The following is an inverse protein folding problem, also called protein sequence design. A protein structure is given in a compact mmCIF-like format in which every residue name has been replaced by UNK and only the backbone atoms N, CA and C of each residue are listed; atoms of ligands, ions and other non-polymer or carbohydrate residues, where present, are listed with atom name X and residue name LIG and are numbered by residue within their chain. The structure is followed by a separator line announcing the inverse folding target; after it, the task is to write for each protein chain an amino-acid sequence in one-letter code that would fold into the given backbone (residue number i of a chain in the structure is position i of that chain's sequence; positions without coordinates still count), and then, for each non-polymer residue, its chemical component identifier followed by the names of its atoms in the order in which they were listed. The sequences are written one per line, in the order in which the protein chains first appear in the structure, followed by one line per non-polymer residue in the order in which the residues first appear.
data_IF_193792624439
#
_entry.id   IF_193792624439
#
_cell.length_a   1.000
_cell.length_b   1.000
_cell.length_c   1.000
_cell.angle_alpha   90.00
_cell.angle_beta   90.00
_cell.angle_gamma   90.00
#
_symmetry.space_group_name_H-M   'P 1'
#
loop_
_entity.id
_entity.type
_entity.pdbx_description
1 polymer ?
#
# COMPACT_ATOMS: atom_id res chain seq x y z
N UNK A 1 2.44 -8.47 -0.72
CA UNK A 1 3.78 -7.96 -0.54
C UNK A 1 3.68 -8.67 1.21
N UNK A 2 5.15 -8.19 1.62
CA UNK A 2 5.11 -8.84 3.55
C UNK A 2 5.17 -7.42 3.76
N UNK A 3 4.41 -7.23 5.18
CA UNK A 3 4.40 -6.13 5.65
C UNK A 3 4.89 -6.65 7.55
N UNK A 4 5.72 -5.68 7.88
CA UNK A 4 5.91 -6.09 9.44
C UNK A 4 6.14 -4.94 10.21
N UNK A 5 6.06 -4.50 11.26
CA UNK A 5 5.65 -3.46 12.10
C UNK A 5 5.54 -4.35 13.67
N UNK A 6 5.59 -3.13 14.50
CA UNK A 6 5.16 -3.63 15.88
C UNK A 6 3.87 -2.49 16.51
N UNK A 7 3.00 -2.65 17.36
CA UNK A 7 2.02 -2.14 17.88
C UNK A 7 2.06 -2.18 19.80
N UNK A 8 1.53 -0.89 20.26
CA UNK A 8 1.97 -0.91 21.59
C UNK A 8 0.31 -0.61 21.44
N UNK A 9 -0.38 -1.02 22.88
CA UNK A 9 -1.85 -0.58 23.22
C UNK A 9 -1.80 -0.07 24.50
N UNK A 10 -2.51 0.85 24.41
CA UNK A 10 -2.91 1.57 25.90
C UNK A 10 -4.17 1.33 26.26
N UNK A 11 -4.94 1.09 27.37
CA UNK A 11 -6.02 0.22 27.90
C UNK A 11 -7.02 2.09 28.27
N UNK A 12 -7.78 1.94 27.86
CA UNK A 12 -8.85 2.98 27.97
C UNK A 12 -10.11 2.71 28.51
N UNK A 13 -10.42 1.38 28.64
CA UNK A 13 -11.23 0.92 29.37
C UNK A 13 -11.43 -0.19 29.43
N UNK A 14 -12.35 -1.57 30.14
CA UNK A 14 -12.24 -2.65 29.84
C UNK A 14 -12.02 -3.36 28.62
N UNK A 15 -12.80 -2.78 27.73
CA UNK A 15 -13.07 -3.88 26.12
C UNK A 15 -12.39 -2.55 25.09
N UNK A 16 -11.82 -1.46 25.55
CA UNK A 16 -11.83 -0.15 24.79
C UNK A 16 -9.88 -0.31 25.23
N UNK A 17 -8.74 -0.27 23.83
CA UNK A 17 -7.88 -0.29 23.59
C UNK A 17 -7.46 1.13 22.85
N UNK A 18 -6.54 2.15 22.90
CA UNK A 18 -5.74 2.48 21.63
C UNK A 18 -4.70 2.01 21.51
N UNK A 19 -4.62 1.96 20.29
CA UNK A 19 -3.46 1.01 19.69
C UNK A 19 -2.89 1.74 18.44
N UNK A 20 -1.70 2.17 19.24
CA UNK A 20 0.09 2.89 18.07
C UNK A 20 0.61 2.18 17.71
N UNK A 21 1.62 2.27 16.67
CA UNK A 21 2.88 1.76 16.46
C UNK A 21 3.48 1.99 15.29
N UNK A 22 4.58 1.10 14.71
CA UNK A 22 5.30 1.72 13.46
C UNK A 22 5.11 0.43 12.55
N UNK A 23 4.75 0.25 11.22
CA UNK A 23 4.25 -0.34 10.14
C UNK A 23 5.64 -0.21 9.36
N UNK A 24 6.42 -1.25 8.38
CA UNK A 24 6.40 -1.13 7.21
C UNK A 24 5.48 -1.47 6.37
N UNK A 25 5.44 -1.06 5.83
CA UNK A 25 4.07 -1.25 4.46
C UNK A 25 4.65 -1.36 3.13
N UNK A 26 4.50 -2.45 2.17
CA UNK A 26 4.69 -2.33 0.68
C UNK A 26 3.86 -1.89 0.08
N UNK A 27 3.16 -1.00 -0.77
CA UNK A 27 2.36 -0.85 -1.44
C UNK A 27 2.40 -1.24 -2.72
N UNK A 28 1.39 -2.27 -3.63
CA UNK A 28 2.11 -2.55 -5.00
C UNK A 28 0.81 -2.27 -6.03
N UNK A 29 0.94 -1.55 -7.56
CA UNK A 29 -0.28 -1.43 -8.32
C UNK A 29 0.43 -1.57 -9.37
N UNK A 30 -0.56 -1.76 -10.55
CA UNK A 30 -0.50 -1.97 -12.13
C UNK A 30 -1.24 -1.16 -12.48
N UNK A 31 -0.67 -0.20 -13.45
CA UNK A 31 -1.27 0.97 -14.61
C UNK A 31 -0.89 0.49 -15.50
N UNK A 32 -1.74 0.86 -16.55
CA UNK A 32 -1.81 -0.10 -18.37
C UNK A 32 -2.52 1.48 -18.56
N UNK A 33 -1.54 2.11 -19.64
CA UNK A 33 -2.07 3.17 -20.15
C UNK A 33 -1.53 3.27 -21.53
N UNK A 34 -2.16 3.91 -22.55
CA UNK A 34 -1.75 4.30 -24.16
C UNK A 34 -0.33 5.04 -23.76
N UNK A 35 0.69 4.75 -24.33
CA UNK A 35 1.94 5.73 -24.11
C UNK A 35 2.70 5.85 -25.78
N UNK A 36 3.79 6.68 -26.29
CA UNK A 36 4.44 6.68 -27.24
C UNK A 36 5.58 7.24 -26.42
N UNK A 37 6.63 6.18 -27.72
CA UNK A 37 8.16 6.03 -27.01
C UNK A 37 8.91 6.24 -28.65
N UNK A 38 9.77 6.74 -28.50
CA UNK A 38 11.14 6.75 -29.21
C UNK A 38 12.00 5.70 -28.84
N UNK A 39 11.60 4.50 -30.09
CA UNK A 39 12.03 3.21 -29.93
C UNK A 39 13.62 3.00 -30.09
N UNK A 40 14.04 4.30 -31.01
CA UNK A 40 15.63 3.97 -31.39
C UNK A 40 16.37 5.58 -31.33
N UNK A 41 17.40 5.23 -30.99
CA UNK A 41 18.04 7.26 -30.97
C UNK A 41 18.13 7.66 -32.36
N UNK A 42 17.89 7.21 -33.20
CA UNK A 42 18.07 7.69 -34.73
C UNK A 42 16.52 7.70 -35.36
N UNK A 43 15.20 7.26 -34.44
CA UNK A 43 14.19 7.50 -35.16
C UNK A 43 13.17 8.86 -34.85
N UNK A 44 12.77 9.66 -35.42
CA UNK A 44 11.85 10.73 -35.98
C UNK A 44 10.44 10.54 -35.28
N UNK A 45 10.11 9.33 -35.54
CA UNK A 45 8.85 8.78 -35.36
C UNK A 45 8.31 7.92 -33.91
N UNK A 46 6.94 8.71 -33.20
CA UNK A 46 6.96 7.96 -32.17
C UNK A 46 5.73 6.54 -32.16
N UNK A 47 6.33 5.63 -32.05
CA UNK A 47 5.89 4.46 -31.80
C UNK A 47 4.57 4.59 -30.54
N UNK A 48 2.89 3.96 -31.28
CA UNK A 48 1.92 4.03 -30.14
C UNK A 48 2.03 2.40 -29.44
N UNK A 49 1.73 2.15 -28.17
CA UNK A 49 1.46 1.49 -27.73
C UNK A 49 1.35 1.23 -26.48
N UNK A 50 1.17 0.14 -25.91
CA UNK A 50 0.37 0.06 -24.36
C UNK A 50 1.57 -0.29 -23.38
N UNK A 51 2.03 0.77 -22.38
CA UNK A 51 3.08 1.31 -21.20
C UNK A 51 2.16 0.24 -19.76
N UNK A 52 2.45 -0.57 -19.37
CA UNK A 52 2.35 -1.42 -18.47
C UNK A 52 3.31 -0.99 -17.42
N UNK A 53 3.02 -0.18 -16.25
CA UNK A 53 3.76 0.43 -15.53
C UNK A 53 3.54 -0.29 -13.82
N UNK A 54 4.58 -0.90 -13.09
CA UNK A 54 4.27 -2.00 -11.73
C UNK A 54 5.11 -1.10 -10.52
N UNK A 55 3.91 -0.56 -10.03
CA UNK A 55 4.64 0.45 -8.71
C UNK A 55 4.86 -0.40 -8.01
N UNK A 56 6.13 -0.35 -7.03
CA UNK A 56 6.03 -0.85 -5.80
C UNK A 56 6.58 0.41 -4.70
N UNK A 57 6.02 0.79 -3.97
CA UNK A 57 6.06 1.81 -2.86
C UNK A 57 6.19 1.24 -1.58
N UNK A 58 7.25 2.00 -0.65
CA UNK A 58 7.56 1.33 0.72
C UNK A 58 7.08 3.08 1.69
N UNK A 59 6.42 2.11 2.67
CA UNK A 59 5.93 3.44 3.35
C UNK A 59 6.30 3.55 4.97
N UNK A 60 6.96 3.65 5.99
CA UNK A 60 6.70 3.82 7.52
C UNK A 60 5.72 4.40 7.82
N UNK A 61 4.75 3.49 7.90
CA UNK A 61 3.55 3.85 8.68
C UNK A 61 3.23 4.15 10.17
N UNK A 62 2.43 4.61 10.90
CA UNK A 62 1.85 4.85 11.93
C UNK A 62 0.43 4.97 12.36
N UNK A 63 -0.16 3.99 12.69
CA UNK A 63 -1.43 3.26 12.79
C UNK A 63 -2.07 4.13 14.09
N UNK A 64 -2.96 4.57 13.92
CA UNK A 64 -4.02 5.56 15.39
C UNK A 64 -5.34 5.06 15.70
N UNK A 65 -4.87 3.96 16.14
CA UNK A 65 -6.30 2.70 15.96
C UNK A 65 -7.20 2.58 17.63
N UNK A 66 -8.31 2.48 17.58
CA UNK A 66 -9.34 2.25 18.63
C UNK A 66 -9.56 0.87 18.53
N UNK A 67 -9.02 0.33 19.22
CA UNK A 67 -9.61 -1.37 19.01
C UNK A 67 -10.55 -1.83 20.31
N UNK A 68 -11.44 -2.43 19.82
CA UNK A 68 -12.70 -3.17 20.59
C UNK A 68 -13.01 -4.39 20.75
N UNK A 69 -12.97 -4.82 22.20
CA UNK A 69 -12.95 -6.34 22.26
C UNK A 69 -14.34 -6.71 22.98
N UNK A 70 -14.44 -8.09 22.39
CA UNK A 70 -15.31 -8.98 23.41
C UNK A 70 -14.67 -9.34 25.14
N UNK A 71 -15.46 -9.75 25.76
CA UNK A 71 -15.34 -10.25 26.27
C UNK A 71 -14.67 -11.96 25.75
N UNK A 72 -13.50 -12.32 27.10
CA UNK A 72 -12.94 -13.71 26.14
C UNK A 72 -13.94 -14.82 26.19
N UNK A 73 -14.05 -15.33 25.64
CA UNK A 73 -14.87 -16.80 25.24
C UNK A 73 -14.41 -17.95 25.23
N UNK A 74 -13.67 -18.51 26.15
CA UNK A 74 -12.68 -19.75 26.25
C UNK A 74 -11.46 -19.15 26.08
N UNK A 75 -10.38 -19.67 25.14
CA UNK A 75 -9.26 -18.91 24.90
C UNK A 75 -9.02 -18.22 23.88
N UNK A 76 -10.63 -17.66 23.19
CA UNK A 76 -10.84 -16.78 22.33
C UNK A 76 -11.23 -15.23 22.29
N UNK A 77 -10.45 -13.88 22.03
CA UNK A 77 -10.99 -13.14 22.09
C UNK A 77 -11.17 -12.93 20.78
N UNK A 78 -12.26 -12.08 20.63
CA UNK A 78 -12.57 -11.30 19.06
C UNK A 78 -12.68 -9.76 19.39
N UNK A 79 -11.67 -9.22 17.84
CA UNK A 79 -11.77 -7.56 18.29
C UNK A 79 -12.41 -7.10 16.79
N UNK A 80 -12.92 -5.39 16.71
CA UNK A 80 -12.97 -4.87 16.00
C UNK A 80 -11.86 -3.50 16.32
N UNK A 81 -11.70 -2.61 14.72
CA UNK A 81 -10.42 -1.43 15.50
C UNK A 81 -11.21 -0.70 14.21
N UNK A 82 -10.95 0.51 14.33
CA UNK A 82 -11.57 1.32 13.58
C UNK A 82 -9.97 3.04 13.69
N UNK A 83 -9.32 3.55 12.93
CA UNK A 83 -8.91 4.64 12.94
C UNK A 83 -7.89 5.10 12.05
N UNK A 84 -7.03 5.96 11.77
CA UNK A 84 -6.64 6.56 10.61
C UNK A 84 -5.00 6.01 10.84
N UNK A 85 -4.23 6.41 9.47
CA UNK A 85 -3.49 6.02 9.49
C UNK A 85 -2.32 6.93 8.85
N UNK A 86 -0.98 7.54 9.75
CA UNK A 86 -0.12 8.26 8.85
C UNK A 86 1.11 7.82 8.40
N UNK A 87 1.16 7.55 6.76
CA UNK A 87 2.71 7.20 6.13
C UNK A 87 3.70 7.88 5.62
N UNK A 88 4.50 7.88 5.88
CA UNK A 88 5.52 8.47 5.20
C UNK A 88 6.45 7.63 4.23
N UNK A 89 6.69 8.26 2.75
CA UNK A 89 7.57 7.05 1.72
C UNK A 89 8.94 7.24 1.92
N UNK A 90 9.33 5.89 1.79
CA UNK A 90 10.74 5.34 2.38
C UNK A 90 11.36 5.37 0.52
N UNK A 91 10.57 4.59 0.08
CA UNK A 91 11.20 4.41 -1.65
C UNK A 91 9.99 3.92 -2.20
N UNK A 92 10.30 4.53 -3.30
CA UNK A 92 9.17 4.22 -4.89
C UNK A 92 9.96 4.22 -5.60
N UNK A 93 9.61 3.16 -6.56
CA UNK A 93 10.31 2.37 -7.53
C UNK A 93 8.76 1.82 -8.74
N UNK A 94 9.07 1.74 -9.69
CA UNK A 94 8.32 1.21 -10.99
C UNK A 94 9.14 0.39 -11.64
N UNK A 95 8.12 -0.69 -11.94
CA UNK A 95 9.13 -2.07 -13.13
C UNK A 95 8.17 -1.06 -14.58
N UNK A 96 8.56 -1.05 -15.74
CA UNK A 96 7.56 -0.77 -16.82
C UNK A 96 7.89 -1.69 -17.97
N UNK A 97 6.67 -2.07 -18.32
CA UNK A 97 6.90 -3.12 -19.77
C UNK A 97 6.41 -1.94 -20.49
N UNK A 98 6.69 -2.14 -21.91
CA UNK A 98 5.88 -1.39 -23.14
C UNK A 98 6.06 -2.48 -24.42
N UNK A 99 4.40 -2.66 -24.50
CA UNK A 99 4.34 -3.20 -25.83
C UNK A 99 3.91 -2.40 -26.85
N UNK A 100 4.29 -2.67 -27.50
CA UNK A 100 3.39 -1.81 -28.61
C UNK A 100 3.29 -2.88 -30.19
N UNK A 101 2.15 -2.32 -30.96
CA UNK A 101 1.99 -3.03 -31.88
C UNK A 101 2.15 -2.56 -33.51
N UNK A 102 3.14 -3.30 -33.93
CA UNK A 102 3.37 -2.51 -35.20
C UNK A 102 4.79 -3.23 -35.77
N UNK A 103 5.56 -4.75 -35.85
CA UNK A 103 5.97 -5.41 -36.39
C UNK A 103 5.96 -6.73 -35.86
N UNK A 104 6.58 -7.51 -37.14
CA UNK A 104 6.69 -9.38 -37.11
C UNK A 104 7.58 -9.39 -35.79
N UNK A 105 7.96 -8.79 -34.92
CA UNK A 105 8.92 -9.09 -34.17
C UNK A 105 8.64 -8.02 -33.32
N UNK A 106 8.10 -9.00 -31.48
CA UNK A 106 7.69 -7.87 -30.83
C UNK A 106 8.37 -8.04 -29.60
N UNK A 107 9.64 -7.28 -29.51
CA UNK A 107 10.51 -6.73 -28.19
C UNK A 107 9.81 -6.15 -27.44
N UNK A 108 9.76 -6.82 -26.19
CA UNK A 108 9.42 -5.86 -25.16
C UNK A 108 10.59 -5.32 -24.72
N UNK A 109 10.04 -4.29 -24.75
CA UNK A 109 11.17 -3.24 -23.96
C UNK A 109 11.07 -2.94 -22.43
N UNK A 110 11.80 -3.33 -21.50
CA UNK A 110 11.39 -3.27 -20.14
C UNK A 110 12.35 -2.54 -19.35
N UNK A 111 11.70 -1.56 -18.15
CA UNK A 111 13.47 -0.70 -17.45
C UNK A 111 12.46 -1.35 -16.14
N UNK A 112 13.59 -2.09 -15.45
CA UNK A 112 13.20 -2.71 -13.98
C UNK A 112 13.62 -1.32 -13.51
N UNK A 113 13.05 -1.24 -11.83
CA UNK A 113 13.45 -0.30 -10.92
C UNK A 113 13.75 1.21 -11.02
N UNK A 114 13.08 1.78 -12.11
CA UNK A 114 13.03 2.94 -12.16
C UNK A 114 12.66 3.57 -11.09
N UNK A 115 13.53 4.86 -10.12
CA UNK A 115 13.11 5.55 -8.89
C UNK A 115 12.24 6.47 -9.35
N UNK A 116 10.98 6.27 -9.08
CA UNK A 116 10.08 7.35 -9.08
C UNK A 116 9.24 7.99 -8.13
N UNK A 117 10.30 8.35 -7.01
CA UNK A 117 10.45 9.47 -5.68
C UNK A 117 9.61 10.49 -6.27
N UNK A 118 10.06 11.29 -7.20
CA UNK A 118 9.64 12.51 -7.15
C UNK A 118 8.41 12.34 -7.54
N UNK A 119 7.88 11.66 -8.00
CA UNK A 119 6.55 11.43 -9.05
C UNK A 119 5.24 10.57 -7.91
N UNK A 120 5.54 10.13 -6.67
CA UNK A 120 4.85 9.59 -5.19
C UNK A 120 4.85 10.77 -4.21
N UNK A 121 3.44 10.74 -3.79
CA UNK A 121 3.43 11.81 -2.34
C UNK A 121 4.21 11.26 -1.46
N UNK A 122 5.26 11.75 -0.33
CA UNK A 122 5.90 11.54 0.48
C UNK A 122 5.38 11.14 1.65
N UNK A 123 3.81 11.95 1.30
CA UNK A 123 2.77 12.12 3.07
C UNK A 123 1.82 10.70 2.78
N UNK A 124 1.32 9.87 2.62
CA UNK A 124 0.28 9.40 2.70
C UNK A 124 -0.51 9.69 4.03
N UNK A 125 -2.34 9.67 4.19
CA UNK A 125 -3.25 9.75 5.28
C UNK A 125 -4.20 8.65 4.86
N UNK A 126 -4.87 8.11 5.42
CA UNK A 126 -5.79 7.02 5.35
C UNK A 126 -7.04 6.46 6.72
N UNK A 127 -7.82 6.27 6.55
CA UNK A 127 -8.62 4.98 7.41
C UNK A 127 -8.58 3.68 7.53
N UNK A 128 -8.38 2.86 8.56
CA UNK A 128 -7.80 1.92 8.85
C UNK A 128 -9.48 1.12 9.47
N UNK A 129 -10.07 -0.18 9.15
CA UNK A 129 -10.96 -0.77 9.82
C UNK A 129 -10.34 -2.01 9.68
N UNK A 130 -10.64 -2.89 10.77
CA UNK A 130 -10.36 -4.55 10.53
C UNK A 130 -11.52 -5.22 11.95
N UNK A 131 -10.89 -6.04 11.32
CA UNK A 131 -11.67 -7.42 12.31
C UNK A 131 -10.28 -8.30 12.75
N UNK A 132 -10.97 -9.33 13.96
CA UNK A 132 -9.69 -9.87 13.97
C UNK A 132 -9.74 -10.84 15.50
N UNK A 133 -9.16 -11.61 16.09
CA UNK A 133 -9.28 -12.71 16.64
C UNK A 133 -8.20 -13.16 17.71
N UNK A 134 -7.90 -12.92 18.65
CA UNK A 134 -6.99 -13.24 19.55
C UNK A 134 -6.85 -14.27 20.23
N UNK A 135 -6.06 -15.44 20.16
CA UNK A 135 -6.19 -16.54 21.45
C UNK A 135 -5.05 -16.78 22.38
N UNK A 136 -5.56 -16.80 23.20
CA UNK A 136 -4.48 -16.83 24.34
C UNK A 136 -3.78 -18.15 24.84
N UNK A 137 -2.64 -18.04 24.87
CA UNK A 137 -1.58 -19.17 24.75
C UNK A 137 -1.78 -19.19 26.78
N UNK A 138 -2.26 -18.13 27.22
CA UNK A 138 -1.79 -18.44 28.78
C UNK A 138 -0.67 -17.14 29.12
N UNK A 139 -1.39 -16.43 30.36
CA UNK A 139 -0.77 -15.46 31.19
C UNK A 139 -1.00 -14.02 30.26
N UNK A 140 0.04 -13.20 29.80
CA UNK A 140 -0.03 -12.54 28.87
C UNK A 140 0.03 -12.54 27.34
N UNK A 141 0.18 -13.73 27.26
CA UNK A 141 0.67 -13.88 26.04
C UNK A 141 -0.98 -14.41 25.22
N UNK A 142 -0.94 -14.13 23.85
CA UNK A 142 -1.81 -14.12 22.88
C UNK A 142 -1.38 -13.97 21.33
N UNK A 143 -1.88 -14.94 20.41
CA UNK A 143 -1.67 -15.22 19.10
C UNK A 143 -2.77 -14.18 18.39
N UNK A 144 -2.57 -13.17 17.93
CA UNK A 144 -3.80 -12.39 16.91
C UNK A 144 -3.83 -12.74 15.78
N UNK A 145 -4.57 -12.75 15.22
CA UNK A 145 -5.09 -13.10 13.35
C UNK A 145 -6.83 -11.94 13.09
N UNK A 146 -5.73 -11.02 11.84
CA UNK A 146 -6.92 -10.05 11.45
C UNK A 146 -6.76 -9.71 10.24
N UNK A 147 -8.22 -9.49 9.87
CA UNK A 147 -8.25 -8.70 8.59
C UNK A 147 -8.41 -7.32 8.68
N UNK A 148 -7.76 -6.29 7.83
CA UNK A 148 -7.62 -4.88 7.79
C UNK A 148 -7.82 -4.36 6.46
N UNK A 149 -8.63 -3.84 6.66
CA UNK A 149 -9.22 -2.81 5.03
C UNK A 149 -8.66 -1.18 5.29
N UNK A 150 -7.37 -0.60 4.20
CA UNK A 150 -7.02 0.68 4.61
C UNK A 150 -7.14 1.01 3.39
N UNK A 151 -7.75 2.58 3.62
CA UNK A 151 -8.25 3.03 2.65
C UNK A 151 -8.32 4.80 2.72
N UNK A 152 -7.02 4.72 1.29
CA UNK A 152 -6.13 5.76 1.40
C UNK A 152 -7.20 7.10 1.12
N UNK A 153 -6.83 8.29 1.69
CA UNK A 153 -7.27 9.78 1.41
C UNK A 153 -6.55 10.46 0.33
N UNK A 154 -4.88 10.27 0.49
CA UNK A 154 -4.27 11.08 -0.26
C UNK A 154 -3.92 10.54 -1.31
N UNK A 155 -3.84 11.47 -2.16
CA UNK A 155 -3.29 11.04 -3.52
C UNK A 155 -1.56 10.74 -3.51
N UNK A 156 -1.57 9.54 -4.13
CA UNK A 156 -0.11 8.78 -4.01
C UNK A 156 0.62 8.96 -4.99
N UNK A 157 0.10 9.38 -6.06
CA UNK A 157 0.67 10.13 -7.33
C UNK A 157 0.94 11.44 -7.66
N UNK A 158 2.05 12.35 -7.79
CA UNK A 158 1.90 13.80 -8.34
C UNK A 158 2.84 13.62 -9.68
N UNK A 159 2.20 12.97 -10.41
CA UNK A 159 2.47 13.49 -11.90
C UNK A 159 1.61 14.15 -12.55
N UNK A 160 2.10 15.06 -13.40
CA UNK A 160 1.18 15.44 -14.53
C UNK A 160 1.32 14.32 -16.12
N UNK A 161 0.19 14.37 -16.33
CA UNK A 161 0.05 13.59 -17.68
C UNK A 161 0.46 13.98 -18.62
N UNK A 162 1.56 13.24 -19.28
CA UNK A 162 2.58 13.13 -20.16
C UNK A 162 2.05 13.89 -21.67
N UNK A 163 0.69 13.60 -22.11
CA UNK A 163 0.05 13.82 -23.19
C UNK A 163 -1.11 15.25 -22.55
N UNK A 164 -1.21 15.68 -21.57
CA UNK A 164 -2.33 16.73 -21.18
C UNK A 164 -1.78 17.12 -19.85
N UNK A 165 -0.25 18.31 -20.20
CA UNK A 165 -0.46 18.46 -18.88
C UNK A 165 -1.16 19.39 -17.75
N UNK A 166 -2.86 19.71 -18.51
CA UNK A 166 -3.59 20.41 -17.53
C UNK A 166 -4.39 19.50 -16.63
N UNK A 167 -3.99 18.02 -16.78
CA UNK A 167 -4.81 17.17 -16.15
C UNK A 167 -3.57 16.81 -14.74
N UNK A 168 -4.17 16.69 -13.55
CA UNK A 168 -3.62 16.29 -12.79
C UNK A 168 -4.21 14.80 -12.56
N UNK A 169 -2.91 13.42 -12.30
CA UNK A 169 -3.39 12.34 -12.14
C UNK A 169 -3.81 11.97 -10.91
N UNK A 170 -4.60 11.57 -10.08
CA UNK A 170 -5.57 11.36 -9.16
C UNK A 170 -5.16 9.82 -8.83
N UNK A 171 -4.75 9.52 -7.57
CA UNK A 171 -4.83 7.94 -7.79
C UNK A 171 -4.71 7.66 -6.12
N UNK A 172 -5.51 7.07 -5.71
CA UNK A 172 -6.02 6.67 -4.25
C UNK A 172 -5.37 4.96 -4.47
N UNK A 173 -4.72 5.02 -2.88
CA UNK A 173 -3.71 3.43 -2.66
C UNK A 173 -5.04 3.10 -1.61
N UNK A 174 -5.90 1.95 -1.83
CA UNK A 174 -6.52 0.72 -1.55
C UNK A 174 -5.99 -0.43 -0.93
N UNK A 175 -5.38 -0.72 0.44
CA UNK A 175 -5.43 -1.93 0.48
C UNK A 175 -6.25 -3.33 1.60
N UNK A 176 -6.19 -4.41 1.30
CA UNK A 176 -6.86 -5.26 2.12
C UNK A 176 -5.32 -6.26 2.50
N UNK A 177 -5.81 -6.28 3.78
CA UNK A 177 -4.35 -6.54 4.52
C UNK A 177 -4.36 -7.73 5.75
N UNK A 178 -4.41 -9.08 5.51
CA UNK A 178 -4.14 -10.22 6.44
C UNK A 178 -2.61 -9.98 7.72
N UNK A 179 -3.38 -9.73 9.05
CA UNK A 179 -2.16 -9.40 9.76
C UNK A 179 -2.32 -10.71 10.37
N UNK A 180 -0.92 -11.63 10.82
CA UNK A 180 -0.75 -12.39 12.12
C UNK A 180 0.31 -11.77 12.99
N UNK A 181 0.07 -11.69 14.04
CA UNK A 181 0.60 -11.19 15.70
C UNK A 181 0.87 -12.37 16.96
N UNK A 182 1.77 -11.78 17.86
CA UNK A 182 1.73 -12.59 19.02
C UNK A 182 1.67 -11.14 19.86
N UNK A 183 0.80 -11.17 21.26
CA UNK A 183 0.65 -9.88 21.82
C UNK A 183 1.19 -10.95 23.50
N UNK A 184 2.21 -10.13 24.27
CA UNK A 184 2.39 -9.80 25.11
C UNK A 184 2.68 -8.88 25.81
#
# INVERSE_FOLDING_TARGET
NLNYGFSTEFMLAQNYTFATGLDFITLGGKLLYPDAILISAGDTALEEGNMLRKYRTQYLQLPLTIRMRTNQMGYLTFYGQFGFTAGFLLKAHADDEFDYEGSAQVDKITAEKVDIQDDVSFFRAGMLIGLGAEYSLGGTTALCAGINFNNGFTDVLRGKNALDSSKEEHAISNAIEVSLGVIF
#
